data_IF_252581476813
#
_entry.id   IF_252581476813
#
_cell.length_a   1.000
_cell.length_b   1.000
_cell.length_c   1.000
_cell.angle_alpha   90.00
_cell.angle_beta   90.00
_cell.angle_gamma   90.00
#
_symmetry.space_group_name_H-M   'P 1'
#
loop_
_entity.id
_entity.type
_entity.pdbx_description
1 polymer ?
#
# COMPACT_ATOMS: atom_id res chain seq x y z
N UNK A 1 1.91 21.20 6.06
CA UNK A 1 1.56 19.27 6.35
C UNK A 1 0.51 20.10 7.70
N UNK A 2 -0.71 19.67 7.54
CA UNK A 2 -1.59 19.95 8.35
C UNK A 2 -2.60 18.77 9.52
N UNK A 3 -1.70 17.35 9.49
CA UNK A 3 -1.97 16.10 9.95
C UNK A 3 -0.86 15.90 11.26
N UNK A 4 0.46 16.69 10.59
CA UNK A 4 1.71 16.22 11.58
C UNK A 4 2.44 15.03 11.08
N UNK A 5 2.09 14.63 9.72
CA UNK A 5 2.95 13.12 9.52
C UNK A 5 3.50 13.82 8.55
N UNK A 6 4.95 13.41 8.95
CA UNK A 6 5.86 13.65 7.98
C UNK A 6 6.16 12.12 6.83
N UNK A 7 6.36 12.74 5.24
CA UNK A 7 6.38 11.55 4.17
C UNK A 7 7.16 11.83 3.57
N UNK A 8 8.24 10.96 3.58
CA UNK A 8 9.24 10.55 3.00
C UNK A 8 9.75 9.69 1.64
N UNK A 9 10.06 10.19 0.82
CA UNK A 9 9.85 8.56 -0.72
C UNK A 9 11.95 8.51 -0.62
N UNK A 10 11.87 7.16 -0.46
CA UNK A 10 13.80 6.91 -0.65
C UNK A 10 13.93 5.63 -1.39
N UNK A 11 15.00 5.98 -2.30
CA UNK A 11 15.20 4.37 -3.32
C UNK A 11 15.22 3.28 -3.04
N UNK A 12 15.22 2.03 -3.16
CA UNK A 12 15.01 1.08 -2.48
C UNK A 12 16.13 0.74 -2.61
N UNK A 13 16.77 0.28 -1.45
CA UNK A 13 18.48 -0.16 -1.36
C UNK A 13 18.36 -1.44 -2.20
N UNK A 14 18.82 -2.30 -3.10
CA UNK A 14 18.92 -3.12 -3.89
C UNK A 14 19.14 -4.28 -3.04
N UNK A 15 18.54 -5.62 -3.11
CA UNK A 15 18.20 -6.96 -2.44
C UNK A 15 17.49 -6.31 -0.53
N UNK A 16 17.25 -5.24 -0.38
CA UNK A 16 16.10 -5.15 0.72
C UNK A 16 15.07 -5.19 0.76
N UNK A 17 14.21 -5.99 1.50
CA UNK A 17 12.76 -6.36 1.31
C UNK A 17 12.00 -5.31 1.76
N UNK A 18 12.10 -4.44 1.88
CA UNK A 18 11.75 -2.96 2.39
C UNK A 18 10.69 -2.60 1.45
N UNK A 19 9.45 -2.55 1.60
CA UNK A 19 8.13 -1.67 1.11
C UNK A 19 8.18 0.03 1.52
N UNK A 20 8.31 -0.18 2.63
CA UNK A 20 7.69 0.89 3.60
C UNK A 20 8.30 0.84 4.74
N UNK A 21 8.83 1.98 5.99
CA UNK A 21 8.47 2.13 7.02
C UNK A 21 8.34 3.43 7.79
N UNK A 22 7.89 3.00 9.18
CA UNK A 22 6.92 3.87 9.91
C UNK A 22 8.58 4.40 10.77
N UNK A 23 8.62 5.62 11.73
CA UNK A 23 9.40 5.49 12.82
C UNK A 23 8.66 7.17 12.96
N UNK A 24 9.09 6.81 14.53
CA UNK A 24 9.01 8.95 15.27
C UNK A 24 10.45 9.38 14.91
N UNK A 25 10.08 10.93 14.66
CA UNK A 25 11.30 11.55 14.47
C UNK A 25 10.89 13.05 15.81
N UNK A 26 12.01 13.60 16.01
CA UNK A 26 12.33 14.89 16.34
C UNK A 26 11.72 14.62 18.09
N UNK A 27 12.25 13.61 18.86
CA UNK A 27 11.74 13.46 19.90
C UNK A 27 10.78 12.70 20.01
N UNK A 28 10.39 11.84 19.02
CA UNK A 28 9.22 10.74 19.15
C UNK A 28 8.14 11.91 19.12
N UNK A 29 7.72 12.94 18.72
CA UNK A 29 6.93 13.81 18.83
C UNK A 29 6.22 14.00 16.94
N UNK A 30 7.08 13.87 16.43
CA UNK A 30 6.71 13.62 14.63
C UNK A 30 6.82 12.03 14.10
N UNK A 31 5.51 11.26 13.64
CA UNK A 31 5.80 10.49 13.09
C UNK A 31 6.13 10.40 11.21
N UNK A 32 6.46 9.77 10.93
CA UNK A 32 7.40 9.74 9.53
C UNK A 32 6.97 8.67 8.63
N UNK A 33 6.36 8.61 7.70
CA UNK A 33 6.09 7.27 7.08
C UNK A 33 7.12 7.33 5.66
N UNK A 34 8.12 6.55 5.37
CA UNK A 34 9.22 6.37 4.56
C UNK A 34 8.75 4.95 3.15
N UNK A 35 8.87 5.48 1.90
CA UNK A 35 8.41 4.62 1.11
C UNK A 35 9.03 4.23 -0.09
N UNK A 36 9.41 3.27 0.04
CA UNK A 36 10.26 3.18 -1.14
C UNK A 36 9.94 2.70 -2.69
N UNK A 37 10.58 3.15 -3.64
CA UNK A 37 10.52 2.85 -5.04
C UNK A 37 9.72 1.29 -5.43
N UNK A 38 10.15 0.10 -4.61
CA UNK A 38 9.85 -1.04 -4.45
C UNK A 38 8.45 -1.34 -5.06
N UNK A 39 8.10 -1.94 -5.97
CA UNK A 39 7.11 -2.61 -6.58
C UNK A 39 6.33 -1.51 -7.72
N UNK A 40 6.97 -0.31 -7.59
CA UNK A 40 6.54 0.55 -8.72
C UNK A 40 5.07 0.87 -8.91
N UNK A 41 4.20 0.27 -8.70
CA UNK A 41 2.43 0.30 -9.18
C UNK A 41 1.90 1.21 -8.18
N UNK A 42 0.91 2.14 -8.72
CA UNK A 42 -0.35 2.42 -8.03
C UNK A 42 -1.02 2.13 -6.89
N UNK A 43 -1.08 0.61 -7.23
CA UNK A 43 -1.88 0.29 -5.46
C UNK A 43 -0.65 -0.16 -4.81
N UNK A 44 0.76 -1.04 -5.16
CA UNK A 44 1.96 -1.16 -4.07
C UNK A 44 1.94 -0.15 -3.63
N UNK A 45 1.96 1.12 -4.03
CA UNK A 45 1.98 2.68 -2.93
C UNK A 45 0.94 2.87 -2.23
N UNK A 46 0.27 2.62 -2.69
CA UNK A 46 -1.29 3.21 -1.36
C UNK A 46 -1.66 1.87 -0.93
N UNK A 47 -1.04 0.77 -0.91
CA UNK A 47 -1.19 -1.00 0.03
C UNK A 47 -0.19 -0.31 1.37
N UNK A 48 1.10 -0.08 0.81
CA UNK A 48 1.93 0.36 1.87
C UNK A 48 1.87 1.75 2.39
N UNK A 49 1.40 2.74 1.72
CA UNK A 49 1.12 3.89 2.82
C UNK A 49 0.10 3.93 3.93
N UNK A 50 -1.34 2.93 3.50
CA UNK A 50 -2.04 2.56 4.51
C UNK A 50 -1.75 1.58 5.40
N UNK A 51 -1.03 0.80 5.24
CA UNK A 51 0.00 -0.48 6.22
C UNK A 51 0.71 0.80 7.22
N UNK A 52 1.32 1.07 6.49
CA UNK A 52 2.44 2.31 7.29
C UNK A 52 1.54 2.89 8.54
N UNK A 53 0.69 3.66 7.99
CA UNK A 53 -0.27 4.61 8.79
C UNK A 53 -0.85 4.06 9.80
N UNK A 54 -1.73 2.74 9.24
CA UNK A 54 -2.22 1.42 10.19
C UNK A 54 -1.13 1.32 11.64
N UNK A 55 0.21 1.42 11.18
CA UNK A 55 0.55 0.94 12.50
C UNK A 55 1.12 2.34 12.96
N UNK A 56 1.18 3.88 13.04
CA UNK A 56 0.71 5.09 13.68
C UNK A 56 -0.13 5.05 14.46
N UNK A 57 -1.66 4.55 13.48
CA UNK A 57 -3.40 5.03 14.25
C UNK A 57 -2.91 3.83 15.44
N UNK A 58 -2.74 2.70 15.51
CA UNK A 58 -3.17 1.61 16.03
C UNK A 58 -2.36 0.76 17.48
N UNK A 59 -0.43 0.99 16.39
CA UNK A 59 0.32 0.24 17.48
C UNK A 59 1.92 1.29 18.28
N UNK A 60 1.35 2.42 17.45
CA UNK A 60 1.71 3.79 18.60
C UNK A 60 3.63 3.97 18.77
N UNK A 61 3.63 4.35 19.44
CA UNK A 61 5.58 5.28 19.84
C UNK A 61 6.59 3.83 20.07
N UNK A 62 5.51 2.88 21.18
CA UNK A 62 6.50 2.04 21.56
C UNK A 62 6.79 0.80 21.30
N UNK A 63 6.62 0.75 20.29
CA UNK A 63 6.84 -0.74 19.58
C UNK A 63 8.02 -0.23 18.23
N UNK A 64 8.20 0.85 17.92
CA UNK A 64 9.04 1.09 16.85
C UNK A 64 9.70 1.70 17.21
N UNK A 65 10.95 1.52 18.28
CA UNK A 65 12.19 1.47 18.52
C UNK A 65 12.86 1.16 17.58
N UNK A 66 13.38 1.38 16.59
CA UNK A 66 14.84 0.89 16.02
C UNK A 66 16.40 1.95 17.19
N UNK A 67 16.42 1.35 17.74
CA UNK A 67 17.80 1.46 18.58
C UNK A 67 18.87 0.08 18.56
N UNK A 68 19.16 -0.25 18.24
CA UNK A 68 20.18 -1.34 18.40
C UNK A 68 19.77 -2.77 18.41
N UNK A 69 19.10 -2.71 17.10
CA UNK A 69 19.54 -4.52 16.45
C UNK A 69 19.56 -5.59 17.33
N UNK A 70 17.98 -5.75 18.14
CA UNK A 70 17.98 -7.14 18.87
C UNK A 70 16.51 -7.51 17.80
N UNK A 71 16.23 -8.33 17.27
CA UNK A 71 15.44 -9.25 16.95
C UNK A 71 13.61 -8.80 16.61
N UNK A 72 13.41 -7.66 15.61
CA UNK A 72 12.01 -7.43 15.33
C UNK A 72 11.64 -8.12 14.83
N UNK A 73 10.89 -9.91 15.47
CA UNK A 73 9.91 -10.15 14.66
C UNK A 73 8.37 -9.76 15.15
N UNK A 74 8.24 -9.67 13.93
CA UNK A 74 6.88 -8.90 13.09
C UNK A 74 5.33 -9.69 13.95
N UNK A 75 4.88 -9.12 14.80
CA UNK A 75 3.95 -9.25 15.50
C UNK A 75 2.94 -9.26 14.76
N UNK A 76 2.49 -10.65 14.46
CA UNK A 76 1.50 -11.36 13.21
C UNK A 76 0.47 -10.62 13.20
N UNK A 77 -0.10 -10.55 14.49
CA UNK A 77 -1.41 -10.23 15.06
C UNK A 77 -1.50 -8.55 14.13
N UNK A 78 -0.36 -7.29 14.49
CA UNK A 78 0.01 -6.22 14.04
C UNK A 78 0.12 -6.30 12.48
N UNK A 79 0.46 -7.17 12.25
CA UNK A 79 0.97 -6.79 10.82
C UNK A 79 -0.64 -7.35 9.80
N UNK A 80 -1.37 -8.47 10.29
CA UNK A 80 -2.31 -8.72 10.03
C UNK A 80 -3.92 -7.48 10.06
N UNK A 81 -3.53 -6.78 11.25
CA UNK A 81 -4.44 -5.31 10.86
C UNK A 81 -3.83 -4.46 10.46
N UNK A 82 -2.36 -4.20 10.00
CA UNK A 82 -2.32 -3.34 9.26
C UNK A 82 -2.77 -4.01 7.84
N UNK A 83 -2.56 -4.85 7.71
CA UNK A 83 -2.76 -5.28 5.97
C UNK A 83 -4.39 -5.25 5.92
N UNK A 84 -5.14 -5.47 6.74
CA UNK A 84 -6.94 -5.07 7.16
C UNK A 84 -7.33 -4.03 6.76
N UNK A 85 -6.23 -3.22 7.57
CA UNK A 85 -6.80 -1.53 7.39
C UNK A 85 -6.40 -1.04 6.17
N UNK A 86 -5.39 -1.44 5.58
CA UNK A 86 -4.68 -1.05 4.23
C UNK A 86 -5.58 -1.37 3.08
N UNK A 87 -6.28 -2.82 3.09
CA UNK A 87 -7.35 -3.00 2.00
C UNK A 87 -8.45 -2.28 2.10
N UNK A 88 -8.69 -2.41 3.59
CA UNK A 88 -10.23 -1.56 3.44
C UNK A 88 -9.89 -0.23 3.44
N UNK A 89 -9.03 0.43 3.27
CA UNK A 89 -8.47 1.85 2.55
C UNK A 89 -8.94 2.11 1.03
N UNK A 90 -7.85 0.98 0.52
CA UNK A 90 -7.83 0.47 -0.62
C UNK A 90 -9.26 0.24 -1.43
N UNK A 91 -10.05 -0.90 -0.69
CA UNK A 91 -11.40 -1.11 -1.68
C UNK A 91 -12.36 -1.22 -0.50
N UNK A 92 -13.34 -0.79 -0.34
CA UNK A 92 -14.26 -1.29 0.95
C UNK A 92 -14.63 -2.50 0.79
N UNK A 93 -15.66 -3.30 2.21
CA UNK A 93 -16.18 -4.57 1.66
C UNK A 93 -17.54 -4.40 0.92
N UNK A 94 -17.70 -3.45 0.99
CA UNK A 94 -19.10 -3.43 0.10
C UNK A 94 -18.87 -3.19 -1.35
N UNK A 95 -17.59 -2.98 -2.11
CA UNK A 95 -17.02 -2.73 -3.13
C UNK A 95 -16.49 -4.08 -3.71
N UNK A 96 -15.59 -4.39 -2.78
CA UNK A 96 -15.13 -6.11 -3.31
C UNK A 96 -15.92 -6.70 -2.92
N UNK A 97 -17.19 -7.20 -2.36
CA UNK A 97 -18.13 -7.96 -2.16
C UNK A 97 -18.99 -7.82 -3.49
N UNK A 98 -18.86 -6.49 -4.15
CA UNK A 98 -19.75 -6.38 -5.70
C UNK A 98 -18.76 -7.07 -6.72
N UNK A 99 -17.64 -6.59 -6.66
CA UNK A 99 -16.31 -6.72 -7.57
C UNK A 99 -16.46 -8.23 -7.83
N UNK A 100 -16.56 -9.27 -6.60
CA UNK A 100 -16.24 -10.96 -7.18
C UNK A 100 -18.20 -11.31 -6.87
N UNK A 101 -18.94 -10.48 -7.22
CA UNK A 101 -19.97 -11.32 -8.32
C UNK A 101 -20.12 -11.19 -9.68
N UNK A 102 -18.89 -10.86 -10.24
CA UNK A 102 -18.75 -10.87 -11.38
C UNK A 102 -18.22 -11.91 -11.85
N UNK A 103 -18.15 -12.83 -13.27
CA UNK A 103 -17.87 -14.29 -13.58
C UNK A 103 -16.96 -13.63 -14.13
N UNK A 104 -15.98 -12.82 -14.60
CA UNK A 104 -14.49 -12.64 -15.24
C UNK A 104 -14.54 -10.89 -15.60
N UNK A 105 -13.45 -11.21 -15.50
CA UNK A 105 -12.66 -9.47 -15.80
C UNK A 105 -11.98 -9.10 -16.65
N UNK A 106 -12.48 -8.05 -17.57
CA UNK A 106 -11.95 -7.85 -18.67
C UNK A 106 -11.72 -6.26 -18.78
N UNK A 107 -10.93 -5.79 -19.30
CA UNK A 107 -10.97 -4.16 -19.44
C UNK A 107 -11.89 -3.32 -19.30
N UNK A 108 -12.48 -3.38 -19.90
CA UNK A 108 -14.46 -2.50 -19.76
C UNK A 108 -14.71 -2.96 -18.87
N UNK A 109 -15.10 -3.92 -18.01
CA UNK A 109 -15.82 -4.09 -16.82
C UNK A 109 -14.94 -3.45 -15.80
N UNK A 110 -13.36 -3.41 -15.52
CA UNK A 110 -12.61 -2.94 -15.08
C UNK A 110 -12.54 -1.30 -14.73
N UNK A 111 -12.36 -1.06 -16.15
CA UNK A 111 -12.45 0.88 -15.95
C UNK A 111 -14.09 1.20 -15.42
N UNK A 112 -14.76 0.68 -15.99
CA UNK A 112 -16.54 0.43 -15.60
C UNK A 112 -16.73 0.86 -14.48
N UNK A 113 -16.02 -0.31 -13.42
CA UNK A 113 -16.08 -0.33 -11.42
C UNK A 113 -14.92 0.59 -11.29
N UNK A 114 -13.55 0.78 -11.74
CA UNK A 114 -13.10 2.09 -11.63
C UNK A 114 -14.24 3.35 -11.22
N UNK A 115 -14.94 3.88 -12.18
CA UNK A 115 -15.38 4.63 -12.14
C UNK A 115 -16.19 5.04 -11.29
N UNK A 116 -17.28 3.64 -11.04
CA UNK A 116 -18.26 3.38 -10.12
C UNK A 116 -17.70 3.64 -8.54
N UNK A 117 -16.73 2.98 -8.52
CA UNK A 117 -15.81 2.85 -6.94
C UNK A 117 -15.37 3.83 -6.38
N UNK A 118 -14.70 4.98 -7.94
CA UNK A 118 -14.10 6.17 -7.79
C UNK A 118 -12.35 5.91 -7.45
N UNK A 119 -12.01 4.71 -7.59
CA UNK A 119 -10.68 3.96 -7.24
C UNK A 119 -9.85 3.76 -8.44
N UNK A 120 -8.64 4.31 -8.88
CA UNK A 120 -7.67 3.61 -9.78
C UNK A 120 -8.23 2.29 -10.25
N UNK A 121 -7.51 1.98 -11.57
CA UNK A 121 -7.95 0.79 -12.05
C UNK A 121 -7.37 -0.38 -11.45
N UNK A 122 -5.91 0.34 -11.28
CA UNK A 122 -4.68 -0.70 -11.11
C UNK A 122 -4.83 -0.81 -9.48
N UNK A 123 -6.02 -0.40 -8.61
CA UNK A 123 -6.05 -1.00 -7.54
C UNK A 123 -7.41 -2.19 -7.67
N UNK A 124 -8.08 -2.15 -8.34
CA UNK A 124 -8.95 -3.15 -9.06
C UNK A 124 -8.59 -4.24 -9.26
N UNK A 125 -7.47 -3.88 -10.83
CA UNK A 125 -7.05 -5.06 -10.92
C UNK A 125 -6.16 -5.60 -9.97
N UNK A 126 -5.57 -5.14 -9.33
CA UNK A 126 -4.44 -5.73 -8.09
C UNK A 126 -5.39 -7.08 -7.02
N UNK A 127 -6.77 -6.47 -6.80
CA UNK A 127 -7.40 -7.02 -5.54
C UNK A 127 -8.03 -8.63 -6.62
N UNK A 128 -8.06 -8.36 -7.99
CA UNK A 128 -8.89 -9.38 -9.19
C UNK A 128 -7.90 -10.70 -9.36
N UNK A 129 -5.95 -9.73 -8.88
CA UNK A 129 -5.18 -11.08 -9.40
C UNK A 129 -4.94 -11.53 -7.92
N UNK A 130 -5.00 -10.79 -6.74
CA UNK A 130 -4.42 -11.67 -5.41
C UNK A 130 -5.77 -12.60 -5.39
N UNK A 131 -6.75 -12.48 -5.78
CA UNK A 131 -8.29 -13.58 -5.97
C UNK A 131 -7.78 -14.97 -6.48
N UNK A 132 -7.46 -14.46 -8.27
CA UNK A 132 -7.46 -15.06 -9.51
C UNK A 132 -6.00 -15.23 -9.96
N UNK A 133 -4.98 -15.91 -9.61
CA UNK A 133 -3.35 -16.15 -9.60
C UNK A 133 -3.39 -16.05 -11.21
N UNK A 134 -4.51 -16.97 -11.97
CA UNK A 134 -3.44 -17.18 -12.98
C UNK A 134 -4.16 -15.30 -14.28
N UNK A 135 -4.78 -14.16 -13.53
CA UNK A 135 -4.95 -13.52 -14.47
C UNK A 135 -3.60 -12.50 -14.27
N UNK A 136 -2.33 -12.84 -12.95
CA UNK A 136 -1.39 -12.15 -13.14
C UNK A 136 -0.09 -12.27 -14.43
N UNK A 137 -0.85 -12.95 -15.19
CA UNK A 137 0.04 -13.06 -16.66
C UNK A 137 -1.14 -12.03 -17.91
N UNK A 138 -2.00 -11.61 -17.73
CA UNK A 138 -3.22 -11.11 -18.52
C UNK A 138 -2.60 -9.24 -18.73
N UNK A 139 -1.69 -9.40 -20.04
CA UNK A 139 -1.09 -8.09 -20.39
C UNK A 139 -2.15 -7.18 -20.10
N UNK A 140 -3.45 -7.68 -20.91
CA UNK A 140 -4.38 -6.27 -20.79
C UNK A 140 -4.68 -5.59 -19.65
N UNK A 141 -4.79 -6.47 -18.68
CA UNK A 141 -5.28 -6.13 -17.48
C UNK A 141 -3.73 -5.29 -16.53
N UNK A 142 -2.86 -5.64 -16.67
CA UNK A 142 -1.71 -5.59 -16.36
C UNK A 142 -0.98 -4.34 -16.95
N UNK A 143 -1.36 -3.81 -18.27
CA UNK A 143 -1.74 -2.21 -18.61
C UNK A 143 -2.26 -1.19 -17.82
N UNK A 144 -3.19 -1.72 -17.19
CA UNK A 144 -4.23 -0.77 -16.64
C UNK A 144 -3.42 -0.52 -14.88
N UNK A 145 -2.07 -1.31 -14.79
CA UNK A 145 -1.61 -1.11 -13.68
C UNK A 145 -0.50 -0.10 -14.28
N UNK A 146 -0.97 1.54 -13.26
CA UNK A 146 0.49 2.61 -13.60
C UNK A 146 1.27 2.66 -12.82
N UNK A 147 2.70 2.96 -13.22
CA UNK A 147 3.75 2.75 -12.43
C UNK A 147 3.73 4.39 -11.47
N UNK A 148 3.77 4.66 -10.13
CA UNK A 148 4.05 5.51 -9.67
C UNK A 148 5.20 6.13 -9.69
N UNK A 149 5.35 7.64 -10.54
CA UNK A 149 6.97 8.06 -10.84
C UNK A 149 7.09 9.41 -10.20
N UNK A 150 8.20 9.42 -9.02
CA UNK A 150 8.27 10.33 -8.25
C UNK A 150 9.63 10.98 -9.27
N UNK A 151 9.17 11.98 -9.42
CA UNK A 151 9.92 13.45 -10.37
C UNK A 151 10.64 13.90 -8.93
N UNK A 152 12.38 13.33 -9.18
CA UNK A 152 13.31 14.09 -8.10
C UNK A 152 12.97 15.70 -7.94
N UNK A 153 12.14 15.72 -6.35
CA UNK A 153 12.11 17.26 -5.87
C UNK A 153 13.81 17.70 -5.43
N UNK A 154 14.13 18.25 -6.27
CA UNK A 154 15.64 18.48 -6.14
C UNK A 154 15.02 19.42 -4.80
N UNK A 155 15.95 19.69 -3.91
CA UNK A 155 15.59 20.16 -2.64
C UNK A 155 16.68 21.34 -2.44
#
# INVERSE_FOLDING_TARGET
ASFGVALVYTPCIAKAPIYGATRWIKNNTTPLIQITDRQKDYNAFWFTFYHELAHILYHGKKDIFIDGIESIKPDKEKEAEADAFAARMLLSEKERNELFRYPSFDRELILKLSQKFKKHPGIIVAQVQRQYNHLYKDLILNSLKIKVEFTEMSF
#
